data_IF_483145855576
#
_entry.id   IF_483145855576
#
_cell.length_a   1.000
_cell.length_b   1.000
_cell.length_c   1.000
_cell.angle_alpha   90.00
_cell.angle_beta   90.00
_cell.angle_gamma   90.00
#
_symmetry.space_group_name_H-M   'P 1'
#
loop_
_entity.id
_entity.type
_entity.pdbx_description
1 polymer ?
#
# COMPACT_ATOMS: atom_id res chain seq x y z
N UNK A 1 -1.64 -12.99 -11.12
CA UNK A 1 -3.32 -12.80 -10.74
C UNK A 1 -2.49 -12.18 -9.36
N UNK A 2 -3.42 -11.80 -9.08
CA UNK A 2 -3.69 -11.26 -7.42
C UNK A 2 -4.14 -11.80 -6.47
N UNK A 3 -3.75 -13.16 -5.88
CA UNK A 3 -3.80 -14.00 -4.86
C UNK A 3 -3.93 -12.88 -3.60
N UNK A 4 -5.26 -12.51 -3.02
CA UNK A 4 -5.47 -11.73 -1.87
C UNK A 4 -4.96 -13.04 -0.70
N UNK A 5 -4.30 -12.39 -0.11
CA UNK A 5 -3.54 -13.27 1.36
C UNK A 5 -4.15 -13.58 2.21
N UNK A 6 -5.23 -12.36 2.67
CA UNK A 6 -6.50 -12.54 3.61
C UNK A 6 -7.46 -13.27 3.13
N UNK A 7 -7.86 -13.30 2.03
CA UNK A 7 -9.54 -13.94 1.79
C UNK A 7 -9.37 -14.89 0.16
N UNK A 8 -8.22 -15.30 -0.36
CA UNK A 8 -8.13 -15.84 -0.95
C UNK A 8 -8.86 -15.61 -2.58
N UNK A 9 -9.08 -14.63 -2.63
CA UNK A 9 -9.93 -13.97 -3.93
C UNK A 9 -9.07 -13.67 -5.15
N UNK A 10 -9.41 -13.84 -6.18
CA UNK A 10 -8.59 -13.33 -7.41
C UNK A 10 -8.82 -11.93 -8.24
N UNK A 11 -9.73 -11.27 -7.21
CA UNK A 11 -10.22 -9.91 -7.98
C UNK A 11 -9.64 -9.11 -6.86
N UNK A 12 -9.20 -7.76 -7.80
CA UNK A 12 -8.36 -7.17 -7.44
C UNK A 12 -8.66 -5.47 -8.56
N UNK A 13 -8.56 -4.29 -8.09
CA UNK A 13 -8.83 -3.34 -8.51
C UNK A 13 -7.70 -2.09 -8.24
N UNK A 14 -7.14 -1.48 -9.26
CA UNK A 14 -6.25 -0.31 -8.53
C UNK A 14 -6.90 0.96 -8.10
N UNK A 15 -5.87 1.51 -7.01
CA UNK A 15 -7.09 2.35 -6.04
C UNK A 15 -5.87 3.13 -5.57
N UNK A 16 -6.10 4.71 -5.46
CA UNK A 16 -5.04 5.14 -4.26
C UNK A 16 -5.55 5.49 -2.87
N UNK A 17 -4.59 4.80 -2.17
CA UNK A 17 -5.16 4.94 -0.68
C UNK A 17 -4.45 6.06 -0.08
N UNK A 18 -4.57 5.85 1.37
CA UNK A 18 -4.19 6.92 2.17
C UNK A 18 -3.36 5.69 3.48
N UNK A 19 -2.33 6.27 3.98
CA UNK A 19 -1.70 5.01 4.45
C UNK A 19 -0.92 6.26 5.82
N UNK A 20 -0.87 5.41 7.54
CA UNK A 20 -0.37 6.15 8.27
C UNK A 20 0.69 5.65 8.53
N UNK A 21 1.91 5.88 8.44
CA UNK A 21 3.46 5.29 8.50
C UNK A 21 4.42 5.95 9.76
N UNK A 22 4.73 4.78 10.47
CA UNK A 22 5.03 4.70 11.68
C UNK A 22 6.43 4.35 11.75
N UNK A 23 7.60 5.99 11.95
CA UNK A 23 8.91 5.34 11.53
C UNK A 23 9.52 6.26 12.75
N UNK A 24 10.62 5.56 13.67
CA UNK A 24 11.38 6.31 14.95
C UNK A 24 10.55 7.16 15.35
N UNK A 25 9.28 6.33 16.00
CA UNK A 25 8.53 6.64 16.65
C UNK A 25 7.93 8.53 16.56
N UNK A 26 8.01 8.32 14.60
CA UNK A 26 7.16 9.79 14.77
C UNK A 26 6.08 9.10 13.39
N UNK A 27 4.77 9.69 13.17
CA UNK A 27 3.97 9.46 12.23
C UNK A 27 3.73 10.45 11.12
N UNK A 28 3.60 9.49 10.09
CA UNK A 28 3.31 10.05 8.70
C UNK A 28 2.45 9.83 8.12
N UNK A 29 1.37 10.95 7.62
CA UNK A 29 0.66 10.06 6.83
C UNK A 29 0.76 10.59 5.50
N UNK A 30 0.72 9.55 4.56
CA UNK A 30 1.04 9.48 3.01
C UNK A 30 -0.75 9.12 2.13
N UNK A 31 -0.69 9.87 1.50
CA UNK A 31 -1.70 10.11 0.83
C UNK A 31 -1.69 10.14 -0.74
N UNK A 32 -2.70 9.55 -1.52
CA UNK A 32 -2.64 9.38 -2.87
C UNK A 32 -1.54 8.24 -2.98
N UNK A 33 -1.28 7.09 -2.22
CA UNK A 33 -0.36 5.64 -2.98
C UNK A 33 -1.08 4.78 -3.63
N UNK A 34 -0.90 4.61 -5.28
CA UNK A 34 -0.86 3.79 -5.48
C UNK A 34 -0.84 2.29 -4.99
N UNK A 35 -2.30 1.57 -5.10
CA UNK A 35 -2.26 0.11 -4.56
C UNK A 35 -2.95 -0.97 -5.49
N UNK A 36 -3.10 -2.18 -5.01
CA UNK A 36 -3.66 -3.22 -5.24
C UNK A 36 -4.70 -3.53 -4.43
N UNK A 37 -6.09 -3.01 -4.73
CA UNK A 37 -7.01 -3.54 -3.41
C UNK A 37 -7.95 -4.56 -3.97
N UNK A 38 -8.16 -5.61 -2.70
CA UNK A 38 -8.79 -6.73 -3.46
C UNK A 38 -10.36 -6.58 -3.27
N UNK A 39 -11.20 -6.76 -4.37
CA UNK A 39 -12.27 -6.02 -4.75
C UNK A 39 -13.49 -7.37 -3.82
N UNK A 40 -12.86 -8.04 -3.07
CA UNK A 40 -13.84 -9.00 -2.24
C UNK A 40 -13.80 -8.23 -0.35
N UNK A 41 -12.54 -8.32 -0.02
CA UNK A 41 -11.90 -7.93 1.48
C UNK A 41 -11.92 -6.77 1.50
N UNK A 42 -11.42 -5.39 0.37
CA UNK A 42 -10.27 -4.35 1.08
C UNK A 42 -8.72 -4.24 1.07
N UNK A 43 -8.65 -5.60 1.04
CA UNK A 43 -7.03 -6.29 1.56
C UNK A 43 -6.02 -5.28 0.70
N UNK A 44 -5.63 -4.51 0.39
CA UNK A 44 -4.79 -3.67 -0.36
C UNK A 44 -3.03 -4.20 -0.54
N UNK A 45 -2.33 -4.08 -1.01
CA UNK A 45 -1.25 -4.30 -1.17
C UNK A 45 -0.25 -2.93 -2.57
N UNK A 46 0.95 -2.71 -1.84
CA UNK A 46 1.73 -1.94 -2.29
C UNK A 46 2.95 -2.41 -3.58
N UNK A 47 3.18 -2.33 -4.76
CA UNK A 47 4.50 -2.69 -5.79
C UNK A 47 5.58 -2.53 -5.34
N UNK A 48 6.37 -3.02 -5.39
CA UNK A 48 7.67 -2.75 -4.91
C UNK A 48 8.37 -1.37 -5.55
N UNK A 49 7.74 -0.98 -6.28
CA UNK A 49 8.47 0.58 -6.76
C UNK A 49 7.11 1.55 -5.89
N UNK A 50 6.21 1.43 -5.85
CA UNK A 50 5.55 2.08 -4.91
C UNK A 50 6.36 2.34 -3.01
N UNK A 51 6.13 0.86 -2.93
CA UNK A 51 7.22 0.54 -1.81
C UNK A 51 8.17 1.75 -1.57
N UNK A 52 9.62 1.28 -2.73
CA UNK A 52 10.70 2.20 -2.34
C UNK A 52 10.66 3.36 -2.73
N UNK A 53 9.34 4.56 -3.58
CA UNK A 53 9.06 5.57 -3.40
C UNK A 53 8.93 6.07 -2.49
N UNK A 54 8.04 5.45 -1.74
CA UNK A 54 7.77 5.84 -0.09
C UNK A 54 8.75 5.80 0.73
N UNK A 55 9.45 4.78 0.88
CA UNK A 55 10.53 4.53 1.90
C UNK A 55 11.53 5.60 1.45
N UNK A 56 11.96 5.84 0.24
CA UNK A 56 13.08 6.92 -0.18
C UNK A 56 12.07 8.40 0.17
N UNK A 57 10.84 8.78 0.20
CA UNK A 57 10.16 9.96 0.57
C UNK A 57 9.99 10.30 2.07
N UNK A 58 9.94 8.57 3.09
CA UNK A 58 10.31 8.98 4.44
C UNK A 58 11.19 9.01 5.29
N UNK A 59 12.41 8.55 4.58
CA UNK A 59 13.71 8.03 5.34
C UNK A 59 14.60 9.17 4.44
N UNK A 60 14.50 9.79 3.73
CA UNK A 60 15.67 10.56 3.16
C UNK A 60 16.43 9.34 2.20
N UNK A 61 17.32 10.27 1.58
CA UNK A 61 18.11 9.39 0.87
C UNK A 61 19.52 8.93 1.38
#
# INVERSE_FOLDING_TARGET
MFPCHVCGSNQSHPELVNEIFQIQGKIYLVEGIPAQVCSRCGEFTFSRETTEKVRKMLHGD
#
